data_IF_568147401564
#
_entry.id   IF_568147401564
#
_cell.length_a   1.000
_cell.length_b   1.000
_cell.length_c   1.000
_cell.angle_alpha   90.00
_cell.angle_beta   90.00
_cell.angle_gamma   90.00
#
_symmetry.space_group_name_H-M   'P 1'
#
loop_
_entity.id
_entity.type
_entity.pdbx_description
1 polymer ?
#
# COMPACT_ATOMS: atom_id res chain seq x y z
N UNK A 1 14.09 10.76 6.87
CA UNK A 1 14.36 9.79 7.82
C UNK A 1 13.34 8.92 7.07
N UNK A 2 13.78 7.80 6.73
CA UNK A 2 12.76 6.69 5.84
C UNK A 2 11.82 5.81 6.88
N UNK A 3 10.42 5.36 6.51
CA UNK A 3 9.89 4.47 7.83
C UNK A 3 9.36 3.60 6.49
N UNK A 4 9.55 2.40 7.15
CA UNK A 4 8.96 0.96 6.49
C UNK A 4 7.87 0.21 6.99
N UNK A 5 6.21 0.58 6.59
CA UNK A 5 5.39 -0.31 6.95
C UNK A 5 5.37 -1.60 6.58
N UNK A 6 5.44 -2.26 7.60
CA UNK A 6 4.96 -3.54 7.25
C UNK A 6 3.43 -4.55 6.86
N UNK A 7 2.76 -4.41 6.19
CA UNK A 7 1.40 -5.28 5.71
C UNK A 7 1.25 -6.52 5.68
N UNK A 8 0.92 -6.83 6.27
CA UNK A 8 0.55 -8.52 7.26
C UNK A 8 -0.94 -8.81 6.11
N UNK A 9 -1.73 -7.96 6.24
CA UNK A 9 -3.09 -8.60 5.33
C UNK A 9 -3.29 -7.29 4.45
N UNK A 10 -4.05 -7.70 3.73
CA UNK A 10 -5.36 -6.29 3.14
C UNK A 10 -5.77 -5.55 3.36
N UNK A 11 -5.27 -4.41 3.86
CA UNK A 11 -6.14 -2.85 4.46
C UNK A 11 -7.33 -3.05 3.45
N UNK A 12 -8.59 -3.00 4.19
CA UNK A 12 -9.48 -2.98 3.38
C UNK A 12 -10.88 -1.33 2.84
N UNK A 13 -10.04 -0.41 4.08
CA UNK A 13 -9.77 1.06 4.04
C UNK A 13 -8.98 1.92 3.73
N UNK A 14 -8.97 2.09 2.45
CA UNK A 14 -7.40 2.66 1.93
C UNK A 14 -7.35 3.95 2.50
N UNK A 15 -8.91 4.84 2.75
CA UNK A 15 -9.01 6.22 3.28
C UNK A 15 -8.17 6.14 4.12
N UNK A 16 -8.85 5.03 5.28
CA UNK A 16 -8.22 5.61 6.80
C UNK A 16 -7.20 5.10 6.57
N UNK A 17 -6.42 4.81 5.83
CA UNK A 17 -5.10 3.91 5.87
C UNK A 17 -4.37 5.83 5.64
N UNK A 18 -4.90 6.43 4.27
CA UNK A 18 -4.06 7.27 3.65
C UNK A 18 -3.75 8.50 4.95
N UNK A 19 -5.43 8.67 5.59
CA UNK A 19 -5.28 10.03 6.92
C UNK A 19 -4.38 9.22 7.76
N UNK A 20 -4.01 8.00 8.14
CA UNK A 20 -3.21 7.54 9.74
C UNK A 20 -2.02 7.70 9.04
N UNK A 21 -1.63 8.13 7.68
CA UNK A 21 0.13 8.21 7.35
C UNK A 21 -0.01 9.73 7.03
N UNK A 22 -1.03 10.16 6.58
CA UNK A 22 -0.62 11.76 6.41
C UNK A 22 0.18 12.57 7.14
N UNK A 23 0.17 12.58 8.39
CA UNK A 23 1.43 13.27 9.53
C UNK A 23 2.45 12.82 9.26
N UNK A 24 2.89 11.70 8.60
CA UNK A 24 4.52 11.39 8.76
C UNK A 24 4.67 11.58 7.26
N UNK A 25 4.07 11.64 6.55
CA UNK A 25 4.11 12.21 5.23
C UNK A 25 4.31 13.92 4.95
N UNK A 26 3.47 14.80 5.96
CA UNK A 26 3.57 16.00 6.28
C UNK A 26 4.92 16.53 6.90
N UNK A 27 5.18 15.47 7.99
CA UNK A 27 6.25 15.77 8.56
C UNK A 27 7.62 15.43 7.86
N UNK A 28 7.51 15.05 6.67
CA UNK A 28 8.74 14.74 5.57
C UNK A 28 9.49 13.42 6.06
N UNK A 29 8.64 12.47 6.13
CA UNK A 29 9.05 11.19 6.24
C UNK A 29 9.35 10.62 4.76
N UNK A 30 10.03 9.75 4.36
CA UNK A 30 10.08 8.97 2.94
C UNK A 30 9.34 7.34 3.43
N UNK A 31 8.03 7.05 3.23
CA UNK A 31 7.58 6.04 3.33
C UNK A 31 7.72 5.02 2.20
N UNK A 32 7.92 3.94 2.85
CA UNK A 32 7.89 2.15 1.93
C UNK A 32 7.03 1.21 2.19
N UNK A 33 6.05 0.31 2.04
CA UNK A 33 5.31 -0.67 1.96
C UNK A 33 5.78 -2.17 1.88
N UNK A 34 6.22 -2.74 2.58
CA UNK A 34 6.86 -4.26 2.35
C UNK A 34 5.41 -5.25 2.81
N UNK A 35 5.54 -5.85 1.74
CA UNK A 35 4.26 -7.05 1.54
C UNK A 35 4.95 -8.80 2.52
N UNK A 36 3.76 -9.18 3.29
CA UNK A 36 4.53 -10.45 4.32
C UNK A 36 3.79 -11.62 2.92
N UNK A 37 4.52 -11.84 1.96
CA UNK A 37 4.37 -12.72 1.01
C UNK A 37 3.75 -13.88 1.44
N UNK A 38 4.02 -14.53 2.03
CA UNK A 38 3.11 -16.08 2.97
C UNK A 38 1.70 -15.46 3.16
N UNK A 39 1.51 -14.58 4.06
CA UNK A 39 0.26 -14.20 3.94
C UNK A 39 -0.65 -13.77 3.04
N UNK A 40 -0.08 -13.01 2.11
CA UNK A 40 -0.60 -12.56 0.72
C UNK A 40 -0.98 -13.74 -0.53
N UNK A 41 -0.19 -14.64 -0.11
CA UNK A 41 -0.44 -15.88 -1.16
C UNK A 41 -1.47 -16.63 -1.49
N UNK A 42 -2.49 -16.76 0.24
CA UNK A 42 -3.79 -17.42 0.13
C UNK A 42 -4.77 -16.15 -0.64
N UNK A 43 -4.00 -15.51 -1.07
CA UNK A 43 -5.04 -13.98 -2.01
C UNK A 43 -4.83 -14.26 -3.55
N UNK A 44 -6.29 -14.70 -3.98
CA UNK A 44 -6.33 -14.75 -5.36
C UNK A 44 -5.23 -13.62 -6.33
N UNK A 45 -4.41 -13.72 -7.01
CA UNK A 45 -3.18 -12.66 -7.88
C UNK A 45 -4.24 -11.43 -8.01
N UNK A 46 -5.33 -11.65 -8.81
CA UNK A 46 -5.91 -10.42 -9.38
C UNK A 46 -6.53 -9.27 -8.25
N UNK A 47 -7.32 -10.08 -7.12
CA UNK A 47 -7.49 -9.03 -6.03
C UNK A 47 -6.29 -8.99 -5.08
N UNK A 48 -5.17 -9.73 -4.91
CA UNK A 48 -3.82 -9.44 -4.23
C UNK A 48 -3.02 -8.00 -4.79
N UNK A 49 -3.07 -8.11 -5.90
CA UNK A 49 -2.34 -7.37 -6.62
C UNK A 49 -2.83 -5.54 -6.54
N UNK A 50 -3.92 -5.59 -6.62
CA UNK A 50 -4.95 -4.43 -6.89
C UNK A 50 -4.84 -3.86 -5.28
N UNK A 51 -4.92 -4.91 -4.13
CA UNK A 51 -4.84 -4.40 -2.42
C UNK A 51 -3.54 -3.55 -2.76
N UNK A 52 -2.23 -4.63 -3.18
CA UNK A 52 -0.87 -4.27 -2.58
C UNK A 52 -0.76 -3.07 -3.93
N UNK A 53 -1.53 -2.51 -4.89
CA UNK A 53 -1.12 -1.17 -5.58
C UNK A 53 -1.64 0.36 -4.40
N UNK A 54 -2.95 -0.40 -4.20
CA UNK A 54 -3.79 0.87 -3.32
C UNK A 54 -2.87 1.19 -1.88
N UNK A 55 -2.69 -0.14 -1.59
CA UNK A 55 -1.68 0.18 0.02
C UNK A 55 -0.81 1.09 -0.11
N UNK A 56 0.19 0.83 -1.65
CA UNK A 56 1.30 1.67 -1.56
C UNK A 56 0.72 2.93 -1.91
N UNK A 57 -0.55 3.58 -2.57
CA UNK A 57 -0.87 4.56 -2.99
C UNK A 57 -0.69 5.10 -1.41
N UNK A 58 -1.76 4.36 -0.91
CA UNK A 58 -2.21 5.29 0.18
C UNK A 58 -1.29 5.74 1.73
N UNK A 59 -0.17 4.56 1.86
CA UNK A 59 0.70 5.04 2.31
C UNK A 59 2.06 6.28 1.99
N UNK A 60 2.48 5.96 0.79
CA UNK A 60 3.47 6.79 0.41
C UNK A 60 3.15 7.93 -0.23
N UNK A 61 1.50 8.00 -0.48
CA UNK A 61 1.17 9.26 -1.78
C UNK A 61 1.63 9.07 -2.87
N UNK A 62 2.19 8.54 -3.47
CA UNK A 62 2.28 8.24 -5.30
C UNK A 62 1.85 8.02 -5.88
N UNK A 63 1.97 8.68 -7.01
CA UNK A 63 0.74 8.52 -8.32
C UNK A 63 1.07 7.11 -8.67
N UNK A 64 -0.45 6.33 -8.93
CA UNK A 64 -0.21 5.39 -9.92
C UNK A 64 -0.29 5.13 -11.24
N UNK A 65 1.16 4.69 -11.66
CA UNK A 65 1.33 4.62 -13.14
C UNK A 65 0.57 3.42 -13.91
N UNK A 66 0.27 3.59 -14.97
CA UNK A 66 -0.68 2.85 -16.01
C UNK A 66 -0.61 1.34 -15.76
N UNK A 67 0.40 0.71 -15.19
CA UNK A 67 0.47 -0.84 -15.32
C UNK A 67 0.05 -1.22 -13.64
N UNK A 68 -0.21 -0.55 -13.03
CA UNK A 68 -0.68 -0.47 -11.40
C UNK A 68 -2.34 -0.62 -11.86
N UNK A 69 -2.83 -0.48 -12.67
CA UNK A 69 -4.36 -0.29 -12.84
C UNK A 69 -4.97 -1.17 -13.94
N UNK A 70 -3.77 -2.59 -14.12
CA UNK A 70 -4.78 -3.41 -15.25
C UNK A 70 -4.84 -4.38 -14.14
N UNK A 71 -6.42 -4.30 -14.28
CA UNK A 71 -7.19 -5.43 -13.66
C UNK A 71 -7.32 -6.43 -14.76
N UNK A 72 -6.48 -7.76 -14.92
CA UNK A 72 -5.96 -8.63 -15.79
C UNK A 72 -7.41 -9.99 -15.37
#
# INVERSE_FOLDING_TARGET
>A
MKLEIQMYLPWRDFITLAEATAPLRDAGFELSVTFNEKQWAEIPSQYRDFHKVLTIKAVTGAELGAANLRFQ
#
